data_IF_755229357010
#
_entry.id   IF_755229357010
#
_cell.length_a   1.000
_cell.length_b   1.000
_cell.length_c   1.000
_cell.angle_alpha   90.00
_cell.angle_beta   90.00
_cell.angle_gamma   90.00
#
_symmetry.space_group_name_H-M   'P 1'
#
loop_
_entity.id
_entity.type
_entity.pdbx_description
1 polymer ?
#
# COMPACT_ATOMS: atom_id res chain seq x y z
N UNK A 1 -18.03 3.09 20.95
CA UNK A 1 -16.35 3.11 21.41
C UNK A 1 -16.11 2.70 20.21
N UNK A 2 -15.24 3.18 19.40
CA UNK A 2 -14.68 2.71 18.11
C UNK A 2 -13.64 1.91 18.61
N UNK A 3 -13.14 0.86 18.41
CA UNK A 3 -11.57 -0.08 18.52
C UNK A 3 -10.92 0.18 17.48
N UNK A 4 -9.65 0.39 17.87
CA UNK A 4 -8.49 0.87 16.82
C UNK A 4 -7.53 0.40 17.19
N UNK A 5 -7.10 -0.51 16.26
CA UNK A 5 -5.48 -1.08 16.11
C UNK A 5 -4.13 -0.45 15.17
N UNK A 6 -3.29 -0.43 15.42
CA UNK A 6 -2.91 0.63 15.39
C UNK A 6 -1.13 0.08 15.08
N UNK A 7 -0.85 0.15 13.53
CA UNK A 7 0.48 -1.04 12.90
C UNK A 7 1.29 0.22 12.57
N UNK A 8 2.96 -0.12 13.10
CA UNK A 8 3.65 1.03 12.66
C UNK A 8 4.86 0.45 12.99
N UNK A 9 6.49 0.19 12.66
CA UNK A 9 7.90 -0.51 13.42
C UNK A 9 7.82 0.44 14.34
N UNK A 10 7.89 1.74 14.35
CA UNK A 10 8.58 2.66 15.12
C UNK A 10 7.83 2.93 16.30
N UNK A 11 7.99 2.61 17.73
CA UNK A 11 7.41 2.29 18.75
C UNK A 11 6.92 3.78 18.93
N UNK A 12 7.87 4.94 18.86
CA UNK A 12 7.27 6.32 19.35
C UNK A 12 6.82 6.84 18.58
N UNK A 13 6.35 6.31 17.47
CA UNK A 13 5.19 6.79 16.78
C UNK A 13 4.09 6.37 17.34
N UNK A 14 3.86 5.04 17.22
CA UNK A 14 2.87 4.10 17.66
C UNK A 14 2.15 4.81 19.34
N UNK A 15 3.50 5.12 20.33
CA UNK A 15 2.83 5.51 21.35
C UNK A 15 2.10 6.86 20.95
N UNK A 16 2.82 7.94 20.75
CA UNK A 16 2.32 9.51 20.09
C UNK A 16 0.63 9.24 19.72
N UNK A 17 0.60 8.79 18.35
CA UNK A 17 -0.46 8.20 17.78
C UNK A 17 -1.49 7.62 18.82
N UNK A 18 -1.40 6.65 19.55
CA UNK A 18 -2.04 6.27 20.57
C UNK A 18 -2.67 7.53 21.17
N UNK A 19 -1.74 8.21 22.20
CA UNK A 19 -2.08 9.37 22.64
C UNK A 19 -2.72 10.09 21.95
N UNK A 20 -2.83 10.61 20.53
CA UNK A 20 -4.03 11.78 20.08
C UNK A 20 -4.97 10.78 20.02
N UNK A 21 -5.10 9.29 19.66
CA UNK A 21 -6.45 8.82 19.29
C UNK A 21 -6.97 9.02 20.92
N UNK A 22 -6.42 8.65 21.63
CA UNK A 22 -7.34 8.68 23.20
C UNK A 22 -7.94 9.54 23.55
N UNK A 23 -7.28 10.88 22.77
CA UNK A 23 -8.13 12.09 23.46
C UNK A 23 -9.60 12.16 22.98
N UNK A 24 -10.27 11.28 22.14
CA UNK A 24 -11.66 11.23 22.30
C UNK A 24 -12.12 10.35 22.97
N UNK A 25 -12.87 10.62 23.66
CA UNK A 25 -13.72 9.15 24.23
C UNK A 25 -14.62 8.57 23.82
N UNK A 26 -14.53 8.77 22.68
CA UNK A 26 -15.44 7.43 21.64
C UNK A 26 -14.76 6.71 20.68
N UNK A 27 -13.35 6.64 20.67
CA UNK A 27 -12.36 6.36 20.45
C UNK A 27 -11.73 5.34 21.04
N UNK A 28 -11.19 4.00 21.07
CA UNK A 28 -10.17 3.31 21.60
C UNK A 28 -9.10 2.94 21.16
N UNK A 29 -7.77 2.83 21.13
CA UNK A 29 -7.08 2.13 20.61
C UNK A 29 -6.32 0.52 21.91
N UNK A 30 -6.92 -0.01 21.09
CA UNK A 30 -7.14 -1.57 21.74
C UNK A 30 -5.51 -2.25 22.13
N UNK A 31 -4.95 -2.19 20.73
CA UNK A 31 -3.61 -3.00 20.07
C UNK A 31 -2.99 -2.22 19.59
N UNK A 32 -1.80 -2.30 19.83
CA UNK A 32 -0.14 -1.72 19.01
C UNK A 32 0.62 -2.71 18.44
N UNK A 33 0.86 -2.95 17.66
CA UNK A 33 1.55 -3.71 16.83
C UNK A 33 2.98 -3.05 15.91
N UNK A 34 4.04 -3.56 15.92
CA UNK A 34 5.37 -3.39 15.01
C UNK A 34 5.36 -3.47 13.87
N UNK A 35 4.65 -4.52 13.28
CA UNK A 35 4.51 -5.51 11.93
C UNK A 35 2.91 -6.06 11.97
N UNK A 36 2.40 -5.66 10.86
CA UNK A 36 1.48 -6.05 9.99
C UNK A 36 1.22 -7.68 10.74
N UNK A 37 2.27 -8.62 10.30
CA UNK A 37 1.97 -9.89 10.12
C UNK A 37 1.15 -10.36 11.57
N UNK A 38 1.96 -9.49 12.64
CA UNK A 38 1.55 -9.86 13.38
C UNK A 38 -0.24 -9.31 14.03
N UNK A 39 -0.51 -8.29 13.65
CA UNK A 39 -1.72 -7.62 13.76
C UNK A 39 -2.75 -9.05 13.20
N UNK A 40 -2.33 -10.00 11.41
CA UNK A 40 -3.29 -10.52 10.94
C UNK A 40 -3.00 -11.94 11.87
N UNK A 41 -2.21 -12.18 12.53
CA UNK A 41 -2.57 -13.35 12.71
C UNK A 41 -3.48 -13.53 14.13
N UNK A 42 -3.24 -12.22 15.04
CA UNK A 42 -3.99 -12.06 16.27
C UNK A 42 -5.65 -11.69 15.89
N UNK A 43 -5.74 -11.02 14.44
CA UNK A 43 -6.77 -11.31 13.76
C UNK A 43 -7.80 -12.56 13.51
N UNK A 44 -7.02 -13.57 12.81
CA UNK A 44 -6.80 -15.12 12.63
C UNK A 44 -7.48 -15.62 13.95
N UNK A 45 -7.24 -15.39 15.33
CA UNK A 45 -7.29 -15.81 16.45
C UNK A 45 -8.44 -15.15 16.97
N UNK A 46 -9.24 -14.46 16.17
CA UNK A 46 -10.44 -13.64 17.07
C UNK A 46 -10.08 -12.05 16.94
N UNK A 47 -9.54 -11.18 16.74
CA UNK A 47 -9.22 -10.23 17.63
C UNK A 47 -9.94 -9.38 15.97
N UNK A 48 -10.87 -8.58 16.44
CA UNK A 48 -11.96 -7.57 15.97
C UNK A 48 -11.75 -6.38 15.64
N UNK A 49 -10.83 -5.48 15.55
CA UNK A 49 -10.46 -3.96 15.61
C UNK A 49 -11.86 -3.45 14.62
N UNK A 50 -12.50 -2.45 14.46
CA UNK A 50 -12.97 -1.82 13.88
C UNK A 50 -12.31 -1.15 12.86
N UNK A 51 -11.23 -0.37 13.29
CA UNK A 51 -10.39 0.13 12.50
C UNK A 51 -9.14 -0.11 12.71
N UNK A 52 -8.05 -0.05 11.56
CA UNK A 52 -7.03 -0.06 11.86
C UNK A 52 -5.91 0.57 11.06
N UNK A 53 -5.27 1.90 11.70
CA UNK A 53 -4.57 2.30 11.16
C UNK A 53 -2.92 1.81 11.13
N UNK A 54 -2.58 1.45 9.76
CA UNK A 54 -1.75 0.90 8.98
C UNK A 54 -0.47 1.99 8.15
N UNK A 55 0.87 1.79 8.78
CA UNK A 55 1.76 2.30 7.87
C UNK A 55 1.97 1.46 6.94
N UNK A 56 2.58 2.14 5.58
CA UNK A 56 3.31 1.22 4.52
C UNK A 56 4.40 0.60 4.66
N UNK A 57 5.52 1.19 5.03
CA UNK A 57 6.96 0.75 5.15
C UNK A 57 7.33 0.01 6.34
N UNK A 58 7.61 -0.73 6.93
CA UNK A 58 6.98 -2.03 7.58
C UNK A 58 8.27 -3.10 7.33
N UNK A 59 8.97 -3.76 8.12
CA UNK A 59 9.54 -4.63 8.04
C UNK A 59 8.51 -5.81 8.08
N UNK A 60 9.35 -7.27 6.78
CA UNK A 60 8.13 -8.38 6.93
C UNK A 60 7.32 -8.28 6.19
N UNK A 61 6.01 -7.33 6.05
CA UNK A 61 5.11 -6.77 5.52
C UNK A 61 4.75 -5.40 4.90
N UNK A 62 4.90 -4.99 4.12
CA UNK A 62 4.04 -3.62 3.51
C UNK A 62 2.79 -3.73 3.98
N UNK A 63 2.57 -2.02 4.53
CA UNK A 63 0.99 -2.41 4.61
C UNK A 63 0.14 -2.27 3.69
N UNK A 64 0.66 -2.13 2.37
CA UNK A 64 -0.23 -2.32 1.43
C UNK A 64 -1.10 -3.89 1.06
N UNK A 65 0.03 -4.27 1.18
CA UNK A 65 0.03 -5.76 1.34
C UNK A 65 -1.16 -6.55 2.31
N UNK A 66 -0.57 -5.95 3.49
CA UNK A 66 -1.42 -6.14 4.78
C UNK A 66 -2.80 -5.80 4.41
N UNK A 67 -3.25 -4.74 3.96
CA UNK A 67 -4.11 -3.97 3.75
C UNK A 67 -5.25 -5.03 2.90
N UNK A 68 -4.38 -5.21 1.38
CA UNK A 68 -5.26 -6.53 0.88
C UNK A 68 -5.70 -7.68 1.58
N UNK A 69 -5.03 -8.14 2.20
CA UNK A 69 -5.03 -9.26 2.77
C UNK A 69 -6.66 -8.69 4.14
N UNK A 70 -6.51 -7.48 4.99
CA UNK A 70 -7.35 -7.49 5.83
C UNK A 70 -8.78 -7.04 4.98
N UNK A 71 -8.65 -6.83 3.85
CA UNK A 71 -9.59 -6.19 3.08
C UNK A 71 -10.46 -7.47 2.22
N UNK A 72 -9.65 -8.44 2.19
CA UNK A 72 -10.63 -9.42 1.42
C UNK A 72 -10.91 -10.22 2.74
N UNK A 73 -9.61 -10.65 3.57
CA UNK A 73 -10.38 -11.58 4.82
C UNK A 73 -11.27 -11.46 6.31
N UNK A 74 -11.04 -9.88 6.59
CA UNK A 74 -12.02 -9.48 7.16
C UNK A 74 -12.69 -8.16 6.73
N UNK A 75 -14.05 -8.41 5.70
CA UNK A 75 -14.46 -7.04 5.82
C UNK A 75 -15.07 -6.09 6.37
N UNK A 76 -15.29 -6.21 7.81
CA UNK A 76 -15.67 -5.32 8.39
C UNK A 76 -14.94 -4.97 9.26
N UNK A 77 -13.33 -4.97 9.05
CA UNK A 77 -12.31 -4.17 9.82
C UNK A 77 -12.07 -2.80 8.39
N UNK A 78 -11.89 -1.81 8.34
CA UNK A 78 -12.05 -0.86 7.66
C UNK A 78 -9.98 -0.35 7.92
N UNK A 79 -9.09 -0.38 6.89
CA UNK A 79 -7.94 0.37 6.65
C UNK A 79 -7.87 1.56 6.59
N UNK A 80 -7.23 2.35 7.13
CA UNK A 80 -6.71 3.59 7.12
C UNK A 80 -5.28 3.25 6.93
N UNK A 81 -4.70 4.21 5.36
CA UNK A 81 -3.15 4.37 5.45
C UNK A 81 -2.78 5.41 6.26
N UNK A 82 -1.69 5.04 6.86
CA UNK A 82 -1.11 6.44 8.25
C UNK A 82 0.29 6.52 7.67
N UNK A 83 0.76 7.57 7.08
CA UNK A 83 2.34 6.88 7.08
C UNK A 83 2.78 8.19 6.89
N UNK A 84 4.08 8.84 6.42
CA UNK A 84 4.68 9.74 6.03
C UNK A 84 4.88 9.94 4.16
N UNK A 85 4.42 8.59 3.82
CA UNK A 85 4.54 8.94 1.86
C UNK A 85 3.13 9.52 1.58
N UNK A 86 3.66 10.22 0.56
CA UNK A 86 2.62 10.96 -0.36
C UNK A 86 2.58 11.27 -1.48
N UNK A 87 3.59 9.87 -2.00
CA UNK A 87 3.34 9.82 -3.57
C UNK A 87 2.14 9.40 -4.46
N UNK A 88 2.24 9.31 -5.72
CA UNK A 88 1.06 9.11 -6.25
C UNK A 88 0.78 7.53 -6.42
N UNK A 89 2.18 6.72 -6.33
CA UNK A 89 2.27 5.30 -6.74
C UNK A 89 1.53 4.84 -5.26
N UNK A 90 1.91 5.05 -4.24
CA UNK A 90 1.48 4.51 -2.81
C UNK A 90 0.04 4.57 -2.91
N UNK A 91 -0.17 6.27 -3.33
CA UNK A 91 -1.78 6.83 -2.46
C UNK A 91 -2.64 5.84 -3.81
N UNK A 92 -2.43 5.52 -4.84
CA UNK A 92 -3.01 4.45 -5.76
C UNK A 92 -2.80 3.08 -5.72
N UNK A 93 -1.62 2.47 -4.88
CA UNK A 93 -1.76 1.14 -4.86
C UNK A 93 -3.05 1.10 -3.41
N UNK A 94 -2.58 1.76 -2.48
CA UNK A 94 -3.51 1.62 -1.19
C UNK A 94 -4.79 1.34 -1.02
N UNK A 95 -5.85 2.25 -2.17
CA UNK A 95 -6.95 2.61 -2.62
C UNK A 95 -7.50 1.37 -3.57
N UNK A 96 -6.53 0.83 -4.72
CA UNK A 96 -6.93 -0.43 -5.26
C UNK A 96 -7.15 -1.40 -4.23
N UNK A 97 -6.33 -1.62 -3.49
CA UNK A 97 -6.09 -2.78 -2.76
C UNK A 97 -7.30 -2.86 -1.36
N UNK A 98 -8.27 -1.53 -1.43
CA UNK A 98 -9.13 -1.62 -0.89
C UNK A 98 -9.05 -0.10 0.43
N UNK A 99 -7.89 0.17 0.87
CA UNK A 99 -7.94 0.84 1.90
C UNK A 99 -9.26 2.22 1.42
N UNK A 100 -9.93 2.71 3.02
CA UNK A 100 -11.07 3.31 3.11
C UNK A 100 -10.44 4.72 3.53
N UNK A 101 -9.23 5.25 3.74
CA UNK A 101 -8.49 6.30 3.80
C UNK A 101 -7.28 6.50 3.84
N UNK A 102 -7.00 8.01 3.66
CA UNK A 102 -5.15 7.75 3.39
C UNK A 102 -4.82 9.16 4.54
N UNK A 103 -4.29 8.92 5.57
CA UNK A 103 -3.76 10.50 6.18
C UNK A 103 -2.08 10.43 6.54
N UNK A 104 -1.47 11.59 6.66
CA UNK A 104 -0.49 11.74 6.78
C UNK A 104 -0.49 11.70 8.12
N UNK A 105 1.11 11.29 8.78
CA UNK A 105 1.30 11.24 10.28
C UNK A 105 1.81 12.68 10.99
N UNK A 106 1.68 13.65 10.02
CA UNK A 106 1.54 14.99 10.92
C UNK A 106 0.50 15.78 11.21
N UNK A 107 -0.38 15.17 10.56
CA UNK A 107 -1.54 15.38 11.22
C UNK A 107 -2.43 15.62 12.52
N UNK A 108 -3.17 17.08 12.65
CA UNK A 108 -3.83 17.02 13.82
C UNK A 108 -4.77 15.72 14.27
N UNK A 109 -4.68 15.69 15.75
CA UNK A 109 -5.57 14.76 16.67
C UNK A 109 -7.20 15.06 16.03
N UNK A 110 -7.40 16.21 15.89
CA UNK A 110 -9.07 16.53 15.55
C UNK A 110 -9.43 15.79 14.04
N UNK A 111 -8.19 15.90 13.10
CA UNK A 111 -8.03 15.37 11.38
C UNK A 111 -8.20 13.68 11.80
N UNK A 112 -7.16 13.34 12.62
CA UNK A 112 -7.20 11.64 13.08
C UNK A 112 -9.05 11.35 13.38
N UNK A 113 -9.40 12.21 14.66
CA UNK A 113 -10.43 11.55 15.05
C UNK A 113 -11.69 11.88 13.95
N UNK A 114 -11.65 12.55 13.01
CA UNK A 114 -12.90 13.21 12.09
C UNK A 114 -12.40 11.99 10.99
N UNK A 115 -11.59 11.34 10.77
CA UNK A 115 -11.24 10.87 9.38
C UNK A 115 -11.83 8.85 10.08
N UNK A 116 -11.13 8.82 11.27
CA UNK A 116 -12.33 7.76 11.88
C UNK A 116 -14.12 7.70 11.98
N UNK A 117 -14.28 8.71 12.50
CA UNK A 117 -15.66 9.09 12.37
C UNK A 117 -16.38 8.15 10.69
N UNK A 118 -15.48 10.13 10.26
CA UNK A 118 -16.36 9.60 8.62
C UNK A 118 -16.12 7.87 7.62
N UNK A 119 -14.86 7.64 8.24
CA UNK A 119 -14.67 5.91 7.85
C UNK A 119 -15.84 5.13 8.18
N UNK A 120 -16.11 5.39 9.64
CA UNK A 120 -17.16 4.56 10.38
C UNK A 120 -18.50 4.72 9.93
N UNK A 121 -18.76 5.76 9.22
CA UNK A 121 -20.04 6.15 8.53
C UNK A 121 -19.92 5.84 7.11
N UNK A 122 -18.93 4.90 6.45
CA UNK A 122 -18.73 4.72 5.04
C UNK A 122 -18.45 5.20 4.26
N UNK A 123 -17.98 6.45 4.93
CA UNK A 123 -17.00 7.67 3.47
C UNK A 123 -15.87 7.52 3.84
N UNK A 124 -15.07 7.85 2.78
CA UNK A 124 -13.66 7.84 2.84
C UNK A 124 -12.71 9.10 2.98
N UNK A 125 -11.55 8.99 3.74
CA UNK A 125 -11.08 10.16 4.57
C UNK A 125 -9.66 10.25 4.17
N UNK A 126 -9.44 11.37 3.08
CA UNK A 126 -8.22 11.34 2.23
C UNK A 126 -8.07 13.07 2.76
N UNK A 127 -6.56 13.38 3.11
CA UNK A 127 -6.31 14.76 3.30
C UNK A 127 -6.28 15.15 2.61
N UNK A 128 -6.80 16.76 2.15
CA UNK A 128 -6.37 17.75 1.54
C UNK A 128 -5.69 17.56 -0.11
N UNK A 129 -4.19 17.55 0.71
CA UNK A 129 -3.19 16.93 -0.01
C UNK A 129 -3.24 15.70 -0.96
N UNK A 130 -3.63 14.33 -0.13
CA UNK A 130 -3.49 13.19 -0.93
C UNK A 130 -4.78 13.51 -1.68
N UNK A 131 -6.11 14.18 -1.22
CA UNK A 131 -6.99 13.75 -2.37
C UNK A 131 -6.82 15.06 -3.94
N UNK A 132 -5.98 16.36 -4.09
CA UNK A 132 -5.56 16.60 -4.89
C UNK A 132 -4.51 15.43 -5.59
N UNK A 133 -3.68 14.87 -5.24
CA UNK A 133 -2.96 13.77 -5.98
C UNK A 133 -4.00 12.67 -6.82
N UNK A 134 -4.66 11.96 -5.42
CA UNK A 134 -5.47 11.31 -6.17
C UNK A 134 -6.21 11.73 -7.81
N UNK A 135 -7.22 13.60 -7.47
CA UNK A 135 -7.36 13.67 -8.73
C UNK A 135 -6.91 13.46 -9.72
N UNK A 136 -5.80 14.04 -9.77
CA UNK A 136 -4.20 14.16 -10.54
C UNK A 136 -4.04 12.42 -11.19
N UNK A 137 -4.26 11.30 -10.59
CA UNK A 137 -4.16 10.43 -10.84
C UNK A 137 -5.23 9.87 -11.57
N UNK A 138 -6.30 10.07 -11.77
CA UNK A 138 -7.50 10.10 -12.01
C UNK A 138 -7.36 11.08 -13.82
N UNK A 139 -7.01 11.95 -13.40
CA UNK A 139 -6.71 12.86 -14.28
C UNK A 139 -5.82 12.28 -15.74
N UNK A 140 -4.78 12.04 -15.38
CA UNK A 140 -3.38 11.36 -15.70
C UNK A 140 -3.95 9.76 -16.37
N UNK A 141 -4.83 8.70 -16.05
CA UNK A 141 -5.53 7.68 -16.71
C UNK A 141 -6.11 8.08 -18.30
N UNK A 142 -5.49 8.09 -19.28
CA UNK A 142 -5.95 8.24 -20.24
C UNK A 142 -7.13 7.88 -20.51
N UNK A 143 -8.21 8.81 -20.86
CA UNK A 143 -9.31 8.40 -21.00
C UNK A 143 -9.28 7.67 -22.71
N UNK A 144 -9.43 6.40 -22.71
CA UNK A 144 -9.37 5.78 -23.88
C UNK A 144 -10.72 5.39 -23.78
N UNK A 145 -11.34 5.64 -24.89
CA UNK A 145 -12.64 5.56 -25.41
C UNK A 145 -12.49 3.32 -25.99
N UNK A 146 -13.31 3.09 -25.11
CA UNK A 146 -13.66 1.39 -25.53
C UNK A 146 -13.59 1.29 -27.21
N UNK A 147 -12.69 1.15 -27.49
CA UNK A 147 -12.57 0.22 -28.86
C UNK A 147 -10.94 -0.24 -28.77
N UNK A 148 -11.51 -1.59 -28.92
CA UNK A 148 -10.11 -2.68 -29.41
C UNK A 148 -9.42 -1.86 -30.04
N UNK A 149 -7.80 -2.43 -29.66
CA UNK A 149 -6.69 -3.20 -30.15
C UNK A 149 -5.45 -3.04 -29.41
N UNK A 150 -4.86 -4.26 -29.42
CA UNK A 150 -3.49 -4.66 -28.66
C UNK A 150 -3.03 -4.23 -27.26
N UNK A 151 -3.77 -5.30 -26.42
CA UNK A 151 -2.91 -5.74 -25.17
C UNK A 151 -1.63 -5.99 -25.11
N UNK A 152 -1.13 -5.37 -25.03
CA UNK A 152 0.73 -5.41 -25.59
C UNK A 152 1.58 -4.52 -24.74
N UNK A 153 1.47 -3.73 -24.16
CA UNK A 153 2.61 -2.65 -22.80
C UNK A 153 2.01 -2.27 -21.81
N UNK A 154 0.67 -2.23 -21.21
CA UNK A 154 0.29 -1.34 -20.28
C UNK A 154 0.55 -1.67 -19.15
N UNK A 155 1.17 -2.67 -18.75
CA UNK A 155 0.83 -3.30 -17.38
C UNK A 155 2.35 -3.11 -16.90
N UNK A 156 3.44 -2.93 -17.42
CA UNK A 156 4.99 -2.47 -17.07
C UNK A 156 5.10 -1.06 -18.07
N UNK A 157 6.13 -0.54 -17.40
CA UNK A 157 6.67 0.21 -18.15
C UNK A 157 7.69 0.16 -18.82
N UNK A 158 8.69 0.88 -20.22
CA UNK A 158 9.52 0.63 -20.78
C UNK A 158 10.86 -0.05 -20.18
N UNK A 159 10.63 1.05 -18.75
CA UNK A 159 12.37 0.78 -18.16
C UNK A 159 11.85 -0.82 -17.09
N UNK A 160 10.83 -1.39 -16.80
CA UNK A 160 10.28 -2.46 -16.14
C UNK A 160 10.06 -3.41 -16.82
N UNK A 161 10.29 -3.42 -17.86
CA UNK A 161 10.46 -4.54 -18.58
C UNK A 161 11.92 -4.75 -19.40
N UNK A 162 12.36 -3.99 -19.58
CA UNK A 162 14.02 -3.76 -19.84
C UNK A 162 14.51 -4.60 -18.42
N UNK A 163 14.03 -4.10 -17.34
CA UNK A 163 14.95 -5.11 -15.69
C UNK A 163 14.19 -6.04 -15.70
N UNK A 164 13.23 -6.21 -16.78
CA UNK A 164 12.47 -7.91 -15.98
C UNK A 164 13.09 -8.97 -17.49
N UNK A 165 13.44 -8.33 -18.64
CA UNK A 165 14.32 -8.78 -19.71
C UNK A 165 15.74 -8.78 -19.03
N UNK A 166 16.29 -8.18 -18.60
CA UNK A 166 17.47 -8.51 -18.08
C UNK A 166 17.90 -9.95 -17.04
N UNK A 167 16.91 -9.70 -15.94
CA UNK A 167 16.17 -10.66 -15.03
C UNK A 167 16.16 -12.06 -15.97
N UNK A 168 15.35 -12.37 -16.96
CA UNK A 168 15.25 -13.35 -17.33
C UNK A 168 16.40 -13.94 -18.14
N UNK A 169 16.98 -13.03 -18.25
CA UNK A 169 18.45 -13.56 -19.08
C UNK A 169 19.26 -14.05 -17.78
N UNK A 170 19.51 -14.02 -16.62
CA UNK A 170 20.08 -14.44 -15.36
C UNK A 170 20.65 -13.39 -14.85
N UNK A 171 20.80 -12.16 -15.23
CA UNK A 171 21.55 -11.07 -14.83
C UNK A 171 21.13 -10.95 -13.18
N UNK A 172 22.31 -10.60 -12.51
CA UNK A 172 21.85 -10.27 -11.21
C UNK A 172 21.37 -8.64 -10.85
N UNK A 173 21.42 -8.36 -9.81
CA UNK A 173 20.83 -6.92 -9.43
C UNK A 173 21.96 -6.01 -9.80
N UNK A 174 22.78 -6.59 -9.17
CA UNK A 174 24.29 -5.30 -9.71
C UNK A 174 24.51 -4.77 -10.98
N UNK A 175 24.57 -6.57 -11.94
CA UNK A 175 24.53 -5.95 -13.05
C UNK A 175 23.74 -5.75 -13.76
N UNK A 176 22.39 -5.49 -13.47
CA UNK A 176 21.36 -4.94 -13.84
C UNK A 176 21.63 -3.26 -13.63
N UNK A 177 21.93 -3.07 -12.00
CA UNK A 177 22.30 -1.64 -11.55
C UNK A 177 23.55 -0.90 -12.85
N UNK A 178 24.35 -1.70 -13.10
CA UNK A 178 25.49 -1.01 -14.16
C UNK A 178 25.23 -0.96 -15.56
N UNK A 179 24.30 -2.15 -15.80
CA UNK A 179 23.64 -1.78 -17.39
C UNK A 179 22.64 -0.89 -17.41
N UNK A 180 21.91 -0.89 -16.43
CA UNK A 180 21.22 0.78 -16.33
C UNK A 180 21.11 1.88 -16.09
N UNK A 181 22.77 2.06 -15.56
CA UNK A 181 22.87 3.43 -15.22
C UNK A 181 22.58 4.19 -14.31
N UNK A 182 22.09 3.56 -13.34
CA UNK A 182 20.97 3.24 -11.87
C UNK A 182 21.80 2.45 -10.90
N UNK A 183 21.60 2.85 -9.34
CA UNK A 183 22.13 2.17 -8.25
C UNK A 183 21.22 1.14 -8.22
N UNK A 184 21.50 0.15 -7.48
CA UNK A 184 21.28 -1.07 -6.61
C UNK A 184 19.59 -1.18 -5.76
N UNK A 185 19.55 -0.06 -5.18
CA UNK A 185 18.71 0.38 -4.60
C UNK A 185 17.00 0.58 -5.68
N UNK A 186 17.47 1.44 -6.44
CA UNK A 186 16.62 1.96 -7.33
C UNK A 186 16.32 0.70 -8.61
N UNK A 187 17.34 -0.63 -8.72
CA UNK A 187 16.98 -1.87 -9.41
C UNK A 187 15.50 -2.54 -8.37
N UNK A 188 16.07 -2.55 -7.20
CA UNK A 188 15.79 -3.02 -6.22
C UNK A 188 14.02 -2.46 -6.20
N UNK A 189 13.81 -1.51 -6.10
CA UNK A 189 12.66 -0.35 -6.17
C UNK A 189 11.78 -0.90 -7.52
N UNK A 190 12.18 -1.30 -8.82
CA UNK A 190 11.84 -1.24 -10.08
C UNK A 190 10.93 -2.80 -9.56
N UNK A 191 11.98 -3.54 -9.27
CA UNK A 191 11.37 -5.29 -9.31
C UNK A 191 10.72 -5.19 -8.04
N UNK A 192 10.25 -4.36 -6.78
CA UNK A 192 9.51 -4.45 -6.42
C UNK A 192 7.83 -4.01 -7.23
N UNK A 193 8.18 -2.72 -7.73
CA UNK A 193 6.91 -2.41 -8.27
C UNK A 193 6.51 -3.44 -10.02
N UNK A 194 7.47 -4.17 -10.25
CA UNK A 194 6.90 -4.89 -11.34
C UNK A 194 6.25 -6.62 -10.69
N UNK A 195 6.81 -6.59 -9.42
CA UNK A 195 5.56 -7.52 -8.47
C UNK A 195 4.38 -7.62 -8.06
N UNK A 196 4.12 -6.39 -7.61
CA UNK A 196 2.98 -5.50 -7.41
C UNK A 196 1.90 -5.58 -8.39
N UNK A 197 2.46 -4.97 -9.85
CA UNK A 197 1.96 -4.67 -10.90
C UNK A 197 1.67 -6.28 -11.78
N UNK A 198 2.01 -6.82 -11.49
CA UNK A 198 2.12 -8.35 -12.06
C UNK A 198 1.09 -9.03 -11.04
N UNK A 199 1.00 -8.78 -10.00
CA UNK A 199 0.30 -9.70 -8.58
C UNK A 199 0.79 -10.78 -8.23
N UNK A 200 2.36 -10.52 -8.43
CA UNK A 200 3.13 -11.57 -7.48
C UNK A 200 4.28 -12.24 -7.00
N UNK A 201 4.65 -12.21 -5.85
CA UNK A 201 5.72 -12.50 -4.87
C UNK A 201 7.09 -12.87 -4.74
N UNK A 202 7.50 -12.84 -5.94
CA UNK A 202 8.82 -13.41 -6.23
C UNK A 202 9.34 -12.96 -7.41
N UNK A 203 10.35 -13.39 -7.70
CA UNK A 203 11.71 -13.60 -9.35
C UNK A 203 10.42 -14.53 -10.48
N UNK A 204 10.45 -15.43 -9.53
CA UNK A 204 10.07 -17.21 -10.43
C UNK A 204 8.91 -16.76 -11.11
N UNK A 205 7.70 -16.48 -10.33
CA UNK A 205 6.44 -16.36 -10.06
C UNK A 205 6.23 -14.96 -11.19
N UNK A 206 6.93 -14.05 -11.58
CA UNK A 206 7.19 -12.55 -12.07
C UNK A 206 7.45 -13.19 -13.46
N UNK A 207 8.58 -13.83 -13.75
CA UNK A 207 9.40 -14.65 -15.14
C UNK A 207 7.99 -15.49 -15.56
N UNK A 208 7.07 -16.22 -14.60
CA UNK A 208 5.85 -17.52 -15.23
C UNK A 208 5.20 -16.23 -16.10
N UNK A 209 4.93 -15.24 -15.20
CA UNK A 209 3.50 -14.27 -15.72
C UNK A 209 4.11 -13.91 -16.93
N UNK A 210 5.18 -13.03 -17.08
CA UNK A 210 5.81 -12.57 -18.54
C UNK A 210 5.77 -13.76 -19.91
N UNK A 211 6.06 -15.00 -19.27
CA UNK A 211 6.19 -15.82 -20.50
C UNK A 211 4.90 -16.10 -20.48
N UNK A 212 4.16 -16.27 -20.08
CA UNK A 212 2.62 -16.59 -20.11
C UNK A 212 1.60 -15.60 -21.08
N UNK A 213 2.28 -14.23 -20.54
CA UNK A 213 1.75 -12.90 -21.61
C UNK A 213 2.87 -13.03 -22.91
N UNK A 214 3.72 -13.40 -23.01
CA UNK A 214 4.37 -13.65 -24.24
C UNK A 214 5.26 -12.31 -24.32
N UNK A 215 5.67 -11.67 -23.03
CA UNK A 215 6.63 -10.84 -22.74
C UNK A 215 8.02 -10.80 -23.53
N UNK A 216 8.19 -12.27 -22.68
CA UNK A 216 9.62 -12.71 -22.70
C UNK A 216 9.72 -14.27 -23.73
#
# INVERSE_FOLDING_TARGET
MIKVAIVDDIKNIRESVKEKINLSPDIRVEKTYANAKVLIEDMEKGFEPDIVLMDIEMPEMNGIIATEIISSKFPKTKVLMFTVFDDHTNIFNAVCVGAKGYLLKDEKPERIHRAIFETMEGGSSLSPHIALKALELIKNIPSNDMKKQSKKSEILSEREMEILQWVSKGLNGNEIADKAGISYGTVRKHMENIYLKLGVHNKVEALNRAKKEGWL
#
